data_IF_238019312598
#
_entry.id   IF_238019312598
#
_cell.length_a   1.000
_cell.length_b   1.000
_cell.length_c   1.000
_cell.angle_alpha   90.00
_cell.angle_beta   90.00
_cell.angle_gamma   90.00
#
_symmetry.space_group_name_H-M   'P 1'
#
loop_
_entity.id
_entity.type
_entity.pdbx_description
1 polymer ?
#
# COMPACT_ATOMS: atom_id res chain seq x y z
N UNK A 1 43.75 0.57 -10.98
CA UNK A 1 41.95 0.42 -11.01
C UNK A 1 41.22 -0.76 -10.79
N UNK A 2 40.82 -1.56 -10.28
CA UNK A 2 39.94 -2.54 -10.59
C UNK A 2 38.78 -2.56 -10.73
N UNK A 3 38.41 -3.33 -11.58
CA UNK A 3 36.68 -3.18 -11.76
C UNK A 3 36.73 -3.68 -11.08
N UNK A 4 35.27 -3.30 -10.74
CA UNK A 4 34.29 -3.79 -9.69
C UNK A 4 33.05 -4.43 -10.25
N UNK A 5 33.79 -5.76 -10.03
CA UNK A 5 32.78 -7.02 -10.61
C UNK A 5 31.86 -7.17 -9.67
N UNK A 6 30.43 -6.26 -10.18
CA UNK A 6 28.86 -6.46 -10.17
C UNK A 6 28.56 -7.94 -10.21
N UNK A 7 28.64 -8.77 -11.10
CA UNK A 7 28.27 -10.04 -11.07
C UNK A 7 28.68 -11.01 -9.67
N UNK A 8 29.76 -10.50 -9.39
CA UNK A 8 30.25 -11.57 -8.65
C UNK A 8 29.78 -11.19 -7.10
N UNK A 9 29.69 -9.77 -6.84
CA UNK A 9 28.47 -9.20 -6.02
C UNK A 9 27.16 -9.71 -5.60
N UNK A 10 26.61 -9.40 -7.05
CA UNK A 10 25.12 -10.34 -7.27
C UNK A 10 24.82 -11.28 -6.75
N UNK A 11 25.61 -12.73 -7.09
CA UNK A 11 25.91 -14.10 -6.65
C UNK A 11 26.03 -13.94 -5.41
N UNK A 12 26.94 -12.87 -4.57
CA UNK A 12 27.20 -13.11 -3.08
C UNK A 12 25.71 -13.19 -2.54
N UNK A 13 25.30 -11.78 -2.99
CA UNK A 13 23.90 -11.56 -1.90
C UNK A 13 23.16 -12.77 -2.41
N UNK A 14 22.81 -13.50 -4.01
CA UNK A 14 21.95 -14.39 -4.33
C UNK A 14 22.01 -15.63 -2.77
N UNK A 15 23.15 -15.80 -2.86
CA UNK A 15 24.21 -17.14 -1.68
C UNK A 15 23.39 -16.79 -0.21
N UNK A 16 23.35 -15.33 -0.19
CA UNK A 16 23.76 -15.23 1.35
C UNK A 16 22.06 -14.97 1.99
N UNK A 17 21.29 -15.01 0.70
CA UNK A 17 20.22 -14.87 0.39
C UNK A 17 19.19 -16.12 0.40
N UNK A 18 19.93 -16.80 -0.53
CA UNK A 18 19.41 -18.75 0.01
C UNK A 18 19.48 -19.68 0.90
N UNK A 19 21.19 -18.65 2.02
CA UNK A 19 21.19 -19.58 3.10
C UNK A 19 20.28 -18.69 4.23
N UNK A 20 19.70 -17.71 4.01
CA UNK A 20 18.96 -16.67 5.10
C UNK A 20 17.63 -17.44 4.95
N UNK A 21 17.16 -17.50 3.71
CA UNK A 21 15.60 -18.31 4.06
C UNK A 21 15.60 -19.73 4.31
N UNK A 22 16.90 -20.54 4.28
CA UNK A 22 17.03 -22.04 4.36
C UNK A 22 16.95 -21.66 5.96
N UNK A 23 18.09 -20.95 6.85
CA UNK A 23 17.43 -21.05 8.23
C UNK A 23 15.94 -20.79 8.76
N UNK A 24 15.69 -19.61 7.82
CA UNK A 24 14.35 -19.06 8.60
C UNK A 24 13.26 -20.39 8.18
N UNK A 25 13.61 -20.74 7.27
CA UNK A 25 12.15 -22.05 7.10
C UNK A 25 12.80 -23.32 8.19
N UNK A 26 13.77 -23.36 8.34
CA UNK A 26 13.74 -24.74 9.43
C UNK A 26 13.53 -24.11 11.15
N UNK A 27 13.83 -22.57 11.33
CA UNK A 27 13.11 -22.38 12.55
C UNK A 27 11.69 -22.14 12.38
N UNK A 28 11.20 -21.75 10.75
CA UNK A 28 9.66 -21.84 10.98
C UNK A 28 9.14 -22.96 10.84
N UNK A 29 9.58 -23.88 10.46
CA UNK A 29 8.93 -25.48 11.09
C UNK A 29 8.98 -25.71 12.00
N UNK A 30 9.96 -25.08 13.06
CA UNK A 30 10.01 -25.74 14.48
C UNK A 30 8.96 -24.91 15.23
N UNK A 31 8.38 -23.75 14.42
CA UNK A 31 7.48 -23.13 15.20
C UNK A 31 5.79 -23.96 14.92
N UNK A 32 6.26 -24.28 13.22
CA UNK A 32 5.05 -24.84 12.85
C UNK A 32 4.20 -25.93 13.70
N UNK A 33 5.45 -26.76 14.11
CA UNK A 33 5.22 -28.22 14.91
C UNK A 33 5.04 -27.90 16.01
N UNK A 34 5.31 -26.69 16.70
CA UNK A 34 4.76 -26.58 18.18
C UNK A 34 3.21 -25.87 17.77
N UNK A 35 2.86 -25.45 17.06
CA UNK A 35 1.55 -24.45 17.24
C UNK A 35 0.80 -25.51 16.03
N UNK A 36 0.79 -26.60 15.44
CA UNK A 36 0.17 -27.88 15.19
C UNK A 36 0.05 -28.96 16.69
N UNK A 37 1.05 -28.86 17.61
CA UNK A 37 -0.02 -29.76 19.02
C UNK A 37 -0.57 -28.79 19.77
N UNK A 38 -0.76 -27.38 19.93
CA UNK A 38 -1.60 -26.47 20.14
C UNK A 38 -3.01 -25.96 19.46
N UNK A 39 -3.13 -26.16 18.49
CA UNK A 39 -4.22 -26.60 17.63
C UNK A 39 -5.07 -28.06 17.64
N UNK A 40 -4.41 -29.00 17.99
CA UNK A 40 -5.09 -30.32 18.08
C UNK A 40 -5.98 -30.49 19.62
N UNK A 41 -5.11 -29.72 20.40
CA UNK A 41 -5.70 -29.67 21.90
C UNK A 41 -7.16 -28.53 22.20
N UNK A 42 -7.03 -27.47 21.24
CA UNK A 42 -8.02 -26.69 20.55
C UNK A 42 -8.97 -26.97 20.44
N UNK A 43 -8.68 -27.64 19.25
CA UNK A 43 -9.39 -28.45 18.18
C UNK A 43 -10.83 -29.76 18.75
N UNK A 44 -10.45 -30.11 19.61
CA UNK A 44 -10.72 -31.26 20.67
C UNK A 44 -11.66 -30.41 21.60
N UNK A 45 -11.27 -29.34 22.14
CA UNK A 45 -12.05 -28.70 22.95
C UNK A 45 -13.19 -28.18 22.19
N UNK A 46 -13.54 -27.30 21.65
CA UNK A 46 -13.94 -27.12 20.29
C UNK A 46 -15.57 -27.89 19.77
N UNK A 47 -15.18 -29.58 20.09
CA UNK A 47 -15.93 -30.45 19.12
C UNK A 47 -17.09 -30.79 20.38
N UNK A 48 -17.03 -30.42 21.81
CA UNK A 48 -17.80 -30.99 23.09
C UNK A 48 -18.69 -29.77 23.14
N UNK A 49 -18.92 -28.56 22.30
CA UNK A 49 -19.66 -27.30 22.87
C UNK A 49 -20.91 -27.17 22.22
N UNK A 50 -21.07 -28.11 20.79
CA UNK A 50 -22.07 -27.79 20.06
C UNK A 50 -23.33 -28.61 20.20
N UNK A 51 -23.84 -27.84 21.90
CA UNK A 51 -25.07 -29.15 22.19
C UNK A 51 -25.67 -27.97 23.53
N UNK A 52 -26.18 -27.05 23.38
CA UNK A 52 -27.14 -26.53 24.18
C UNK A 52 -27.74 -25.38 23.44
N UNK A 53 -29.10 -25.00 23.21
CA UNK A 53 -30.25 -24.09 23.21
C UNK A 53 -30.51 -23.65 21.80
N UNK A 54 -31.26 -24.33 21.33
CA UNK A 54 -32.23 -23.71 19.71
C UNK A 54 -33.52 -23.10 21.15
N UNK A 55 -33.45 -22.01 21.07
CA UNK A 55 -35.03 -21.49 20.53
C UNK A 55 -34.86 -19.72 20.98
N UNK A 56 -34.01 -19.05 20.36
CA UNK A 56 -34.44 -17.49 19.98
C UNK A 56 -34.73 -17.16 18.59
N UNK A 57 -35.90 -17.77 17.86
CA UNK A 57 -35.75 -16.67 16.66
C UNK A 57 -36.23 -15.26 16.97
N UNK A 58 -35.03 -14.16 17.27
CA UNK A 58 -34.85 -12.80 16.81
C UNK A 58 -34.24 -13.46 14.98
N UNK A 59 -35.64 -12.67 14.23
CA UNK A 59 -35.42 -12.07 12.74
C UNK A 59 -34.79 -10.95 12.91
N UNK A 60 -33.14 -11.13 13.07
CA UNK A 60 -32.13 -9.88 12.78
C UNK A 60 -31.98 -9.68 11.50
N UNK A 61 -31.92 -8.31 11.14
CA UNK A 61 -32.13 -7.97 9.62
C UNK A 61 -31.00 -8.18 9.10
N UNK A 62 -30.70 -8.84 7.70
CA UNK A 62 -29.59 -9.40 7.10
C UNK A 62 -28.05 -8.65 7.49
N UNK A 63 -27.77 -8.78 8.25
CA UNK A 63 -26.18 -7.92 8.87
C UNK A 63 -25.06 -7.86 7.26
N UNK A 64 -24.93 -6.52 6.87
CA UNK A 64 -24.32 -6.25 6.17
C UNK A 64 -22.40 -6.81 6.13
N UNK A 65 -22.19 -7.51 4.80
CA UNK A 65 -21.23 -8.38 4.74
C UNK A 65 -20.37 -7.01 4.70
N UNK A 66 -19.52 -7.06 5.48
CA UNK A 66 -18.38 -6.17 5.19
C UNK A 66 -17.36 -6.52 4.29
N UNK A 67 -17.45 -6.42 2.54
CA UNK A 67 -16.31 -7.01 1.90
C UNK A 67 -15.13 -6.43 2.05
N UNK A 68 -14.41 -7.93 1.66
CA UNK A 68 -12.76 -7.32 1.50
C UNK A 68 -12.37 -6.30 0.25
N UNK A 69 -11.55 -5.66 0.54
CA UNK A 69 -10.97 -4.58 -0.86
C UNK A 69 -10.83 -5.52 -2.14
N UNK A 70 -11.08 -4.77 -3.44
CA UNK A 70 -10.75 -5.21 -4.62
C UNK A 70 -10.11 -4.43 -5.78
N UNK A 71 -9.82 -5.02 -6.73
CA UNK A 71 -8.79 -3.74 -7.60
C UNK A 71 -10.32 -3.04 -8.26
N UNK A 72 -10.18 -1.87 -8.25
CA UNK A 72 -11.34 -0.85 -8.37
C UNK A 72 -10.50 1.15 -8.39
N UNK A 73 -10.80 1.77 -9.43
CA UNK A 73 -10.30 3.11 -9.52
C UNK A 73 -11.50 3.83 -10.06
N UNK A 74 -11.49 4.65 -10.14
CA UNK A 74 -12.14 5.95 -10.73
C UNK A 74 -11.22 6.95 -11.82
N UNK A 75 -10.96 6.59 -12.74
CA UNK A 75 -10.62 7.57 -14.06
C UNK A 75 -11.14 8.74 -14.08
N UNK A 76 -10.68 9.85 -14.16
CA UNK A 76 -11.21 11.25 -14.39
C UNK A 76 -10.04 11.21 -15.56
N UNK A 77 -10.71 11.54 -16.71
CA UNK A 77 -10.06 11.93 -17.93
C UNK A 77 -9.81 13.33 -18.72
N UNK A 78 -8.66 14.02 -19.30
CA UNK A 78 -8.82 15.34 -19.25
C UNK A 78 -10.16 16.46 -19.48
N UNK A 79 -11.07 15.74 -20.37
CA UNK A 79 -12.15 16.11 -20.75
C UNK A 79 -13.00 16.51 -19.52
N UNK A 80 -12.90 15.92 -18.50
CA UNK A 80 -13.58 15.79 -17.37
C UNK A 80 -14.55 14.36 -17.12
N UNK A 81 -14.35 13.73 -18.04
CA UNK A 81 -15.45 12.27 -17.70
C UNK A 81 -14.92 11.46 -16.81
N UNK A 82 -15.68 10.65 -16.36
CA UNK A 82 -15.35 9.66 -15.47
C UNK A 82 -15.36 8.21 -15.93
N UNK A 83 -14.61 7.20 -15.74
CA UNK A 83 -14.83 6.00 -16.01
C UNK A 83 -14.21 5.33 -14.89
N UNK A 84 -15.53 4.38 -14.41
CA UNK A 84 -14.86 3.63 -13.18
C UNK A 84 -14.44 2.06 -13.82
N UNK A 85 -13.17 1.80 -13.22
CA UNK A 85 -12.73 0.84 -13.46
C UNK A 85 -12.36 -0.47 -12.50
N UNK A 86 -12.97 -1.52 -12.95
CA UNK A 86 -13.27 -2.12 -12.01
C UNK A 86 -13.00 -3.69 -12.28
N UNK A 87 -12.88 -5.09 -12.00
CA UNK A 87 -12.45 -6.17 -12.48
C UNK A 87 -13.62 -6.60 -13.07
N UNK A 88 -13.41 -7.13 -13.96
CA UNK A 88 -14.08 -7.78 -15.25
C UNK A 88 -14.94 -6.85 -16.05
N UNK A 89 -14.58 -5.10 -16.15
CA UNK A 89 -14.89 -4.37 -16.93
C UNK A 89 -14.09 -3.97 -17.87
N UNK A 90 -13.94 -4.01 -18.84
CA UNK A 90 -12.81 -3.30 -19.68
C UNK A 90 -13.18 -2.31 -20.33
N UNK A 91 -12.30 -1.37 -20.62
CA UNK A 91 -12.17 -0.12 -21.22
C UNK A 91 -11.10 -0.11 -22.21
N UNK A 92 -11.30 0.54 -22.72
CA UNK A 92 -9.97 0.99 -24.22
C UNK A 92 -11.13 2.25 -24.90
N UNK A 93 -10.06 3.45 -24.70
CA UNK A 93 -10.16 4.57 -24.90
C UNK A 93 -9.15 5.55 -25.49
N UNK A 94 -9.11 5.24 -26.81
CA UNK A 94 -7.63 6.09 -27.70
C UNK A 94 -6.42 5.07 -27.55
N UNK A 95 -5.32 5.74 -26.06
CA UNK A 95 -4.45 5.53 -26.11
C UNK A 95 -4.35 4.64 -24.46
N UNK A 96 -5.20 4.54 -24.08
CA UNK A 96 -5.80 3.75 -22.60
C UNK A 96 -6.44 2.51 -22.83
N UNK A 97 -5.79 1.35 -21.82
CA UNK A 97 -6.83 0.30 -22.43
C UNK A 97 -6.60 -0.20 -20.61
N UNK A 98 -7.94 -1.05 -20.52
CA UNK A 98 -7.78 -1.61 -18.57
C UNK A 98 -9.07 -2.94 -18.88
N UNK A 99 -8.55 -3.74 -18.67
CA UNK A 99 -9.33 -4.93 -18.31
C UNK A 99 -9.83 -5.15 -16.93
N UNK A 100 -9.78 -3.78 -16.00
CA UNK A 100 -10.13 -3.75 -14.41
C UNK A 100 -9.46 -3.95 -13.50
N UNK A 101 -8.60 -4.43 -13.68
CA UNK A 101 -7.20 -4.66 -12.58
C UNK A 101 -6.52 -3.86 -13.11
N UNK A 102 -5.67 -3.70 -13.99
CA UNK A 102 -5.11 -2.52 -14.17
C UNK A 102 -5.35 -1.47 -15.45
N UNK A 103 -4.64 -0.23 -15.64
CA UNK A 103 -4.48 0.51 -16.59
C UNK A 103 -3.11 0.71 -17.18
N UNK A 104 -3.36 0.58 -18.44
CA UNK A 104 -1.95 0.64 -19.39
C UNK A 104 -2.28 1.77 -20.67
N UNK A 105 -1.19 2.86 -21.03
CA UNK A 105 -1.07 3.11 -21.77
C UNK A 105 0.03 2.78 -22.82
N UNK A 106 -0.98 3.02 -24.46
CA UNK A 106 0.23 2.75 -25.18
C UNK A 106 1.01 3.64 -25.69
N UNK A 107 2.18 3.42 -25.20
CA UNK A 107 3.56 3.70 -25.89
C UNK A 107 3.40 3.92 -27.67
N UNK A 108 2.87 5.30 -27.90
CA UNK A 108 2.98 5.71 -29.91
C UNK A 108 4.12 5.98 -30.03
N UNK A 109 4.73 5.31 -30.66
CA UNK A 109 5.58 6.64 -31.51
C UNK A 109 5.11 7.34 -32.72
N UNK A 110 4.50 8.08 -32.55
CA UNK A 110 3.99 8.78 -33.66
C UNK A 110 4.69 10.57 -33.41
N UNK A 111 4.92 10.61 -34.76
CA UNK A 111 5.56 12.27 -34.82
C UNK A 111 4.56 13.01 -34.75
N UNK A 112 4.52 13.80 -33.59
CA UNK A 112 3.11 15.00 -33.62
C UNK A 112 4.22 16.11 -32.52
N UNK A 113 4.97 17.07 -32.66
CA UNK A 113 5.17 18.12 -31.64
C UNK A 113 4.35 18.95 -31.75
N UNK A 114 3.31 18.74 -30.63
CA UNK A 114 2.23 19.20 -30.56
C UNK A 114 2.67 20.44 -28.86
N UNK A 115 2.55 21.62 -29.28
CA UNK A 115 2.77 22.55 -28.22
C UNK A 115 1.59 23.05 -27.65
N UNK A 116 0.80 21.45 -27.54
CA UNK A 116 -0.14 21.84 -26.38
C UNK A 116 0.15 21.55 -24.75
N UNK A 117 -0.83 22.51 -24.31
CA UNK A 117 -0.20 22.27 -22.90
C UNK A 117 -0.41 21.20 -22.39
N UNK A 118 0.40 20.19 -21.20
CA UNK A 118 -0.10 19.05 -20.72
C UNK A 118 -1.52 18.34 -20.43
N UNK A 119 -2.29 17.07 -20.76
CA UNK A 119 -3.50 17.10 -20.37
C UNK A 119 -3.49 16.07 -19.36
N UNK A 120 -4.03 16.17 -18.42
CA UNK A 120 -3.99 15.66 -17.29
C UNK A 120 -5.29 14.75 -17.01
N UNK A 121 -5.10 13.32 -16.57
CA UNK A 121 -5.80 12.36 -15.83
C UNK A 121 -5.54 12.54 -14.48
N UNK A 122 -7.00 12.04 -13.99
CA UNK A 122 -6.53 12.01 -12.25
C UNK A 122 -7.00 10.04 -12.18
N UNK A 123 -6.38 9.50 -11.46
CA UNK A 123 -7.12 8.31 -11.01
C UNK A 123 -7.29 7.90 -9.05
N UNK A 124 -8.26 8.15 -9.23
CA UNK A 124 -8.96 8.02 -7.93
C UNK A 124 -9.21 6.59 -7.39
N UNK A 125 -8.68 6.32 -6.21
CA UNK A 125 -8.87 4.99 -5.49
C UNK A 125 -9.76 4.85 -4.27
N UNK A 126 -11.15 4.62 -4.54
CA UNK A 126 -12.23 4.60 -3.31
C UNK A 126 -11.65 3.83 -1.95
N UNK A 127 -11.95 3.90 -0.72
CA UNK A 127 -11.69 3.35 0.29
C UNK A 127 -12.43 2.15 -0.30
N UNK A 128 -11.54 0.84 0.11
CA UNK A 128 -12.00 -0.73 -0.02
C UNK A 128 -11.39 -1.04 -1.69
N UNK A 129 -10.76 0.07 -2.07
CA UNK A 129 -9.96 -0.26 -3.56
C UNK A 129 -8.62 -0.26 -3.16
N UNK A 130 -7.69 -0.82 -4.91
CA UNK A 130 -6.40 -0.25 -5.00
C UNK A 130 -6.29 -0.85 -6.17
N UNK A 131 -5.42 -0.21 -7.06
CA UNK A 131 -4.90 -0.16 -8.42
C UNK A 131 -3.85 -0.28 -8.80
N UNK A 132 -3.33 -0.64 -10.02
CA UNK A 132 -2.47 -0.57 -10.65
C UNK A 132 -2.06 0.05 -12.39
N UNK A 133 -1.23 1.01 -12.65
CA UNK A 133 -1.18 1.68 -13.45
C UNK A 133 0.31 1.75 -14.28
N UNK A 134 0.62 1.86 -14.97
CA UNK A 134 2.02 2.08 -15.97
C UNK A 134 1.51 2.93 -16.85
N UNK A 135 2.27 4.29 -16.70
CA UNK A 135 2.25 5.73 -16.76
C UNK A 135 2.69 5.30 -18.61
N UNK A 136 2.70 5.98 -19.20
CA UNK A 136 3.16 6.00 -20.53
C UNK A 136 4.93 6.54 -20.90
N UNK A 137 5.34 7.03 -19.50
CA UNK A 137 6.86 6.79 -19.75
C UNK A 137 7.20 5.15 -19.58
N UNK A 138 6.57 4.49 -18.85
CA UNK A 138 6.63 3.01 -18.97
C UNK A 138 6.33 2.68 -17.15
N UNK A 139 6.69 4.18 -15.85
CA UNK A 139 6.50 3.91 -14.84
C UNK A 139 5.50 3.38 -14.52
N UNK A 140 5.65 2.70 -13.63
CA UNK A 140 4.66 1.82 -12.78
C UNK A 140 4.53 2.07 -11.40
N UNK A 141 3.19 2.15 -11.41
CA UNK A 141 2.60 2.84 -9.83
C UNK A 141 1.67 1.95 -9.64
N UNK A 142 1.31 1.47 -8.06
CA UNK A 142 0.26 0.47 -7.30
C UNK A 142 -0.11 2.28 -6.33
N UNK A 143 -1.47 1.91 -6.26
CA UNK A 143 -2.38 2.78 -5.47
C UNK A 143 -2.92 1.90 -4.37
N UNK A 144 -2.62 2.48 -3.51
CA UNK A 144 -3.75 2.17 -2.10
C UNK A 144 -5.30 2.64 -2.02
N UNK A 145 -5.87 1.79 -0.97
CA UNK A 145 -7.14 2.77 -1.13
C UNK A 145 -7.11 4.21 0.21
N UNK A 146 -7.98 4.74 -0.45
CA UNK A 146 -8.62 6.17 -0.45
C UNK A 146 -6.84 6.83 -0.74
N UNK A 147 -7.06 6.63 -2.11
CA UNK A 147 -5.71 7.50 -3.10
C UNK A 147 -5.84 8.23 -4.30
N UNK A 148 -5.33 9.25 -4.51
CA UNK A 148 -5.80 10.34 -5.72
C UNK A 148 -4.51 10.59 -6.42
N UNK A 149 -4.12 10.49 -7.51
CA UNK A 149 -3.21 10.18 -8.60
C UNK A 149 -3.32 10.95 -9.40
N UNK A 150 -2.62 12.18 -9.92
CA UNK A 150 -2.76 13.51 -11.17
C UNK A 150 -1.59 13.08 -12.00
N UNK A 151 -1.63 12.80 -12.77
CA UNK A 151 -0.34 12.49 -13.86
C UNK A 151 -0.67 13.21 -15.48
N UNK A 152 0.61 12.90 -16.75
CA UNK A 152 0.17 13.56 -17.72
C UNK A 152 -0.54 12.03 -18.29
N UNK A 153 -1.06 12.84 -19.37
CA UNK A 153 -1.63 11.49 -20.50
C UNK A 153 -0.23 11.19 -21.16
N UNK A 154 0.67 12.11 -21.32
CA UNK A 154 2.05 11.93 -22.09
C UNK A 154 2.64 12.88 -21.69
N UNK A 155 4.12 11.98 -21.54
CA UNK A 155 5.15 12.97 -20.48
C UNK A 155 5.81 13.62 -22.15
N UNK A 156 6.07 15.10 -21.40
CA UNK A 156 6.69 15.81 -22.57
C UNK A 156 8.23 15.64 -23.18
N UNK A 157 8.89 15.07 -24.32
CA UNK A 157 10.20 15.13 -24.68
C UNK A 157 11.30 15.88 -23.97
N UNK A 158 12.72 15.34 -23.04
CA UNK A 158 13.74 16.13 -22.88
C UNK A 158 13.20 16.94 -21.62
N UNK A 159 12.04 17.25 -20.90
CA UNK A 159 11.66 17.80 -19.66
C UNK A 159 11.62 16.51 -18.83
N UNK A 160 11.76 17.00 -17.14
CA UNK A 160 10.88 16.37 -16.04
C UNK A 160 9.77 15.74 -16.47
N UNK A 161 9.69 14.59 -15.99
CA UNK A 161 8.67 13.85 -15.82
C UNK A 161 7.66 13.77 -14.48
N UNK A 162 6.65 14.86 -14.70
CA UNK A 162 6.01 15.22 -13.40
C UNK A 162 4.97 14.78 -13.20
N UNK A 163 4.40 13.62 -12.01
CA UNK A 163 3.38 13.49 -11.45
C UNK A 163 3.51 13.91 -10.19
N UNK A 164 1.80 14.19 -9.30
CA UNK A 164 0.94 14.52 -8.27
C UNK A 164 0.39 13.41 -7.57
N UNK A 165 0.71 13.01 -6.43
CA UNK A 165 0.29 12.17 -5.66
C UNK A 165 -0.67 13.23 -4.68
N UNK A 166 -2.06 13.52 -5.06
CA UNK A 166 -3.02 14.45 -4.30
C UNK A 166 -3.24 14.73 -2.72
N UNK A 167 -3.30 12.67 -2.54
CA UNK A 167 -3.38 12.29 -0.99
C UNK A 167 -3.59 10.89 -1.28
N UNK A 168 -3.05 9.98 -0.29
CA UNK A 168 -3.19 8.80 0.00
C UNK A 168 -1.59 7.92 -0.21
N UNK A 169 -1.77 6.64 -0.68
CA UNK A 169 -0.41 5.80 -0.62
C UNK A 169 0.07 5.25 -1.79
N UNK A 170 1.22 5.34 -2.43
CA UNK A 170 1.73 4.93 -3.42
C UNK A 170 3.02 4.30 -3.67
N UNK A 171 3.21 3.08 -4.28
CA UNK A 171 4.44 2.23 -4.72
C UNK A 171 4.71 2.56 -6.14
N UNK A 172 6.12 2.98 -6.05
CA UNK A 172 6.42 3.43 -7.59
C UNK A 172 7.44 2.76 -7.88
N UNK A 173 7.51 2.22 -9.12
CA UNK A 173 9.08 1.46 -9.66
C UNK A 173 9.06 2.39 -11.17
N UNK A 174 10.12 3.44 -11.18
CA UNK A 174 10.08 4.08 -11.76
C UNK A 174 10.70 3.88 -13.03
N UNK A 175 10.60 4.11 -14.09
CA UNK A 175 11.67 3.82 -15.67
C UNK A 175 12.76 5.03 -15.98
N UNK A 176 13.76 4.24 -15.66
CA UNK A 176 14.88 4.84 -15.61
C UNK A 176 15.28 6.10 -16.80
N UNK A 177 15.61 6.83 -15.66
CA UNK A 177 15.99 8.20 -16.80
C UNK A 177 17.11 7.91 -17.97
N UNK A 178 17.92 6.92 -18.20
CA UNK A 178 18.33 6.56 -19.16
C UNK A 178 17.55 6.05 -20.82
N UNK A 179 16.18 6.00 -20.28
CA UNK A 179 15.51 5.66 -21.38
C UNK A 179 14.83 6.37 -21.60
N UNK A 180 14.96 7.88 -21.15
CA UNK A 180 14.38 8.84 -21.55
C UNK A 180 15.22 10.15 -21.21
N UNK A 181 16.46 10.05 -22.10
CA UNK A 181 17.01 10.99 -22.48
C UNK A 181 18.31 11.67 -21.12
N UNK A 182 17.96 11.16 -20.39
CA UNK A 182 18.74 11.30 -18.73
C UNK A 182 16.92 12.50 -18.04
N UNK A 183 16.21 12.64 -18.67
CA UNK A 183 14.98 13.32 -17.64
C UNK A 183 14.82 12.26 -16.42
N UNK A 184 14.69 13.43 -15.51
CA UNK A 184 14.24 13.32 -14.60
C UNK A 184 12.98 12.56 -13.80
N UNK A 185 12.58 12.04 -12.75
CA UNK A 185 11.29 11.55 -12.61
C UNK A 185 10.80 12.17 -10.93
N UNK A 186 9.68 13.25 -11.23
CA UNK A 186 9.63 13.70 -9.77
C UNK A 186 7.53 13.44 -9.63
N UNK A 187 8.14 13.24 -7.95
CA UNK A 187 6.98 13.36 -7.62
C UNK A 187 6.33 14.85 -6.55
N UNK A 188 5.17 15.38 -6.93
CA UNK A 188 4.62 16.35 -5.82
C UNK A 188 3.67 15.56 -4.96
N UNK A 189 3.93 16.16 -3.59
CA UNK A 189 2.79 15.98 -3.23
C UNK A 189 2.26 17.51 -2.45
N UNK A 190 1.45 17.27 -1.18
CA UNK A 190 1.43 18.65 -0.64
C UNK A 190 2.09 19.59 0.07
N UNK A 191 3.02 18.85 0.61
CA UNK A 191 4.69 19.81 1.24
C UNK A 191 5.60 19.08 1.15
N UNK A 192 5.98 18.04 -0.10
CA UNK A 192 7.10 17.52 -0.81
C UNK A 192 7.18 17.29 -2.09
N UNK A 193 8.65 17.54 -2.60
CA UNK A 193 8.81 17.21 -3.94
C UNK A 193 10.03 16.00 -4.10
N UNK A 194 9.37 15.01 -4.59
CA UNK A 194 10.51 13.74 -4.33
C UNK A 194 11.32 13.55 -6.33
N UNK A 195 12.51 14.43 -6.35
CA UNK A 195 13.34 13.75 -7.40
C UNK A 195 13.88 12.60 -7.37
N UNK A 196 13.91 11.45 -8.80
CA UNK A 196 14.42 10.55 -8.77
C UNK A 196 15.02 10.19 -9.89
N UNK A 197 15.98 9.26 -10.65
CA UNK A 197 16.54 9.01 -11.60
C UNK A 197 15.93 7.22 -12.29
N UNK A 198 15.56 6.63 -11.72
CA UNK A 198 15.27 5.22 -11.61
C UNK A 198 15.10 4.52 -10.30
N UNK A 199 14.24 4.59 -9.57
CA UNK A 199 13.95 3.67 -8.29
C UNK A 199 13.07 3.11 -8.33
N UNK A 200 12.70 2.96 -6.90
CA UNK A 200 11.80 2.14 -6.28
C UNK A 200 11.36 2.72 -4.55
N UNK A 201 10.22 2.96 -5.01
CA UNK A 201 10.18 3.85 -3.60
C UNK A 201 8.23 4.01 -3.05
N UNK A 202 7.73 4.07 -1.72
CA UNK A 202 6.68 4.46 -1.38
C UNK A 202 6.70 5.62 -1.15
N UNK A 203 5.52 6.26 -1.18
CA UNK A 203 5.02 8.15 -0.21
C UNK A 203 3.77 7.24 0.13
N UNK A 204 3.44 7.61 1.71
CA UNK A 204 2.35 7.54 2.26
C UNK A 204 1.58 8.97 2.58
N UNK A 205 0.80 9.27 1.98
CA UNK A 205 0.62 10.82 2.29
C UNK A 205 -0.93 10.91 2.42
N UNK A 206 -1.73 10.39 3.50
CA UNK A 206 -2.80 10.82 3.77
C UNK A 206 -3.02 11.78 4.34
N UNK A 207 -4.14 12.62 4.00
CA UNK A 207 -4.96 13.65 4.41
C UNK A 207 -4.87 13.44 5.86
N UNK A 208 -5.77 12.58 6.52
CA UNK A 208 -5.80 12.62 8.25
C UNK A 208 -4.76 12.05 8.69
N UNK A 209 -3.56 11.72 8.10
CA UNK A 209 -2.33 11.51 8.93
C UNK A 209 -1.42 12.66 8.95
N UNK A 210 -0.73 13.21 10.38
CA UNK A 210 -0.32 14.54 10.72
C UNK A 210 1.21 14.28 9.85
N UNK A 211 1.47 13.34 8.97
CA UNK A 211 2.93 12.99 8.50
C UNK A 211 2.82 12.80 7.26
N UNK A 212 3.70 12.95 6.70
CA UNK A 212 4.30 12.22 5.10
C UNK A 212 5.57 11.78 5.15
N UNK A 213 5.16 10.32 4.87
CA UNK A 213 6.21 9.21 4.95
C UNK A 213 6.79 9.14 3.44
N UNK A 214 8.04 8.88 2.66
CA UNK A 214 8.71 8.91 1.61
C UNK A 214 9.94 7.50 2.28
N UNK A 215 9.37 5.90 1.83
CA UNK A 215 10.80 4.85 1.82
C UNK A 215 10.87 4.51 0.51
N UNK A 216 12.62 4.55 0.78
CA UNK A 216 13.30 3.80 -0.22
C UNK A 216 13.38 2.76 0.15
N UNK A 217 13.30 1.93 -1.00
CA UNK A 217 13.74 0.25 -1.48
C UNK A 217 15.07 0.20 -2.54
N UNK A 218 15.01 0.70 -3.76
CA UNK A 218 16.08 0.43 -4.88
C UNK A 218 16.32 1.78 -5.11
N UNK A 219 17.95 2.15 -5.19
CA UNK A 219 18.25 3.13 -6.05
C UNK A 219 18.68 4.84 -5.36
N UNK A 220 17.81 5.99 -5.61
CA UNK A 220 18.14 7.11 -4.90
C UNK A 220 16.56 8.07 -4.64
N UNK A 221 16.60 8.45 -3.46
CA UNK A 221 15.52 9.55 -3.70
C UNK A 221 15.90 11.13 -3.20
N UNK A 222 15.93 11.92 -3.77
CA UNK A 222 15.92 13.36 -3.09
C UNK A 222 14.54 14.04 -2.94
N UNK A 223 14.49 14.52 -1.63
CA UNK A 223 13.14 14.77 -0.32
C UNK A 223 13.64 16.25 -0.84
N UNK A 224 12.67 17.21 -1.17
CA UNK A 224 12.81 18.29 -0.77
C UNK A 224 11.30 18.81 -0.40
N UNK A 225 11.31 20.09 0.29
CA UNK A 225 10.30 20.55 0.89
C UNK A 225 10.17 22.37 0.76
N UNK A 226 10.63 22.94 -0.01
CA UNK A 226 10.99 24.09 -0.16
C UNK A 226 12.03 25.07 0.52
N UNK A 227 12.29 24.27 1.51
CA UNK A 227 13.32 24.66 2.77
C UNK A 227 14.53 24.16 2.65
N UNK A 228 14.80 22.49 2.81
CA UNK A 228 15.54 21.87 2.92
C UNK A 228 15.70 20.34 1.76
N UNK A 229 16.55 19.83 1.82
CA UNK A 229 16.65 18.96 0.68
C UNK A 229 17.46 17.85 1.37
N UNK A 230 16.95 16.43 1.59
CA UNK A 230 18.04 15.31 1.92
C UNK A 230 17.24 14.45 0.70
N UNK A 231 18.63 13.39 0.87
CA UNK A 231 18.92 12.23 -0.22
C UNK A 231 18.52 11.05 0.70
N UNK A 232 17.78 10.31 0.66
CA UNK A 232 17.45 8.56 1.12
C UNK A 232 18.44 7.65 0.67
N UNK A 233 18.87 7.04 1.47
CA UNK A 233 19.86 5.32 0.64
C UNK A 233 18.42 4.74 1.07
N UNK A 234 19.03 3.13 0.51
CA UNK A 234 17.91 2.19 0.63
C UNK A 234 17.67 1.33 2.31
N UNK A 235 16.53 1.40 2.46
CA UNK A 235 16.10 1.05 3.66
C UNK A 235 15.88 2.33 4.81
N UNK A 236 15.98 3.52 3.90
CA UNK A 236 15.66 5.20 4.91
C UNK A 236 14.25 5.25 4.69
N UNK A 237 13.55 5.82 5.55
CA UNK A 237 12.24 6.35 5.62
C UNK A 237 12.59 8.09 5.49
N UNK A 238 12.06 9.42 5.06
CA UNK A 238 11.74 10.75 5.74
C UNK A 238 10.26 10.76 6.57
N UNK A 239 10.18 11.66 6.90
CA UNK A 239 9.13 12.05 7.30
C UNK A 239 9.28 13.32 8.24
N UNK A 240 7.93 13.89 7.44
CA UNK A 240 7.73 15.03 7.75
C UNK A 240 6.19 15.80 7.95
N UNK A 241 6.68 15.99 9.45
CA UNK A 241 4.88 16.12 10.13
C UNK A 241 4.36 17.51 9.55
N UNK A 242 2.84 17.64 9.73
CA UNK A 242 2.35 18.33 9.08
C UNK A 242 2.54 19.80 9.81
N UNK A 243 2.68 20.89 9.01
CA UNK A 243 3.08 22.27 9.69
C UNK A 243 5.10 22.37 10.09
N UNK A 244 5.50 21.44 9.94
CA UNK A 244 6.97 21.32 10.01
C UNK A 244 7.63 21.39 8.74
N UNK A 245 8.84 22.25 8.70
CA UNK A 245 9.93 22.60 7.53
C UNK A 245 11.27 21.73 7.73
N UNK A 246 10.89 20.47 8.96
CA UNK A 246 11.97 19.52 8.69
C UNK A 246 11.69 18.36 8.28
N UNK A 247 12.81 17.88 7.69
CA UNK A 247 12.85 16.47 7.06
C UNK A 247 13.65 15.61 7.88
N UNK A 248 12.72 14.63 8.70
CA UNK A 248 13.53 13.93 9.76
C UNK A 248 14.04 12.27 8.70
N UNK A 249 14.96 11.88 8.71
CA UNK A 249 15.42 10.28 8.29
C UNK A 249 15.42 9.19 9.41
N UNK A 250 14.75 8.13 9.14
CA UNK A 250 15.24 7.10 9.88
C UNK A 250 15.70 5.69 9.40
N UNK A 251 15.55 4.92 9.47
CA UNK A 251 16.20 3.40 9.28
C UNK A 251 14.73 2.84 9.04
N UNK A 252 14.06 1.69 8.30
CA UNK A 252 13.05 1.04 8.48
C UNK A 252 12.91 -0.27 8.14
N UNK A 253 12.08 -1.37 8.37
CA UNK A 253 12.48 -2.52 7.93
C UNK A 253 11.28 -2.26 6.99
N UNK A 254 11.67 -1.80 5.27
CA UNK A 254 11.13 -1.79 4.15
C UNK A 254 10.10 -2.48 3.77
N UNK A 255 10.39 -4.00 4.27
CA UNK A 255 9.19 -5.12 3.59
C UNK A 255 7.95 -4.76 4.86
N UNK A 256 7.84 -3.94 5.59
CA UNK A 256 6.71 -3.70 6.28
C UNK A 256 5.92 -2.39 5.26
N UNK A 257 6.81 -1.18 5.10
CA UNK A 257 5.78 -0.58 4.71
C UNK A 257 5.78 -0.43 3.44
N UNK A 258 6.37 -1.74 2.43
CA UNK A 258 5.46 -1.82 1.26
C UNK A 258 5.03 -3.56 0.75
N UNK A 259 4.71 -4.19 1.90
CA UNK A 259 4.04 -5.56 1.87
C UNK A 259 2.72 -5.28 1.39
N UNK A 260 1.94 -4.65 1.78
CA UNK A 260 1.05 -4.24 0.94
C UNK A 260 0.46 -4.39 -0.39
N UNK A 261 1.57 -3.92 -1.33
CA UNK A 261 1.87 -4.21 -2.61
C UNK A 261 1.59 -5.77 -3.11
N UNK A 262 1.98 -6.83 -2.17
CA UNK A 262 2.05 -8.28 -2.14
C UNK A 262 0.84 -8.43 -1.55
N UNK A 263 -0.24 -8.00 -1.09
CA UNK A 263 -1.27 -8.45 -0.69
C UNK A 263 -1.27 -8.99 1.05
N UNK A 264 -0.09 -8.41 1.38
CA UNK A 264 -0.07 -8.46 2.79
C UNK A 264 -0.51 -7.23 3.61
N UNK A 265 -0.86 -7.45 4.79
CA UNK A 265 -0.94 -6.39 5.97
C UNK A 265 0.17 -7.23 6.93
N UNK A 266 1.30 -6.33 7.31
CA UNK A 266 2.12 -6.38 8.08
C UNK A 266 2.81 -5.58 9.32
N UNK A 267 2.44 -5.70 10.27
CA UNK A 267 2.64 -5.10 11.57
C UNK A 267 3.66 -5.55 12.60
N UNK A 268 4.53 -4.73 12.82
CA UNK A 268 5.74 -5.05 13.98
C UNK A 268 5.20 -3.90 14.75
N UNK A 269 5.17 -4.16 16.30
CA UNK A 269 4.93 -3.12 17.52
C UNK A 269 4.50 -2.00 16.94
N UNK A 270 2.98 -2.44 15.98
CA UNK A 270 2.10 -1.29 15.86
C UNK A 270 0.84 -1.17 16.73
N UNK A 271 0.03 0.35 16.68
CA UNK A 271 -0.50 0.21 18.11
C UNK A 271 -2.13 -0.13 16.96
N UNK A 272 -3.04 -0.46 17.98
CA UNK A 272 -4.51 -0.39 17.76
C UNK A 272 -4.51 0.41 16.56
N UNK A 273 -4.55 1.44 16.71
CA UNK A 273 -5.05 2.75 16.23
C UNK A 273 -4.48 2.57 14.60
N UNK A 274 -3.50 2.96 14.86
CA UNK A 274 -2.80 2.76 13.15
C UNK A 274 -3.26 1.20 12.65
N UNK A 275 -3.43 0.06 13.27
CA UNK A 275 -3.62 -0.85 12.74
C UNK A 275 -5.19 -1.01 12.13
N UNK A 276 -6.33 -0.39 12.99
CA UNK A 276 -7.73 -0.16 12.91
C UNK A 276 -8.05 1.06 11.22
N UNK A 277 -6.62 2.41 11.69
CA UNK A 277 -7.06 3.18 10.45
C UNK A 277 -6.46 2.81 8.67
N UNK A 278 -5.46 1.39 8.92
CA UNK A 278 -5.54 0.88 7.79
C UNK A 278 -6.43 -0.18 7.31
N UNK A 279 -7.26 -1.13 8.54
CA UNK A 279 -8.46 -1.58 7.96
C UNK A 279 -9.34 -1.34 7.55
N UNK A 280 -9.75 0.25 8.51
CA UNK A 280 -10.76 0.72 7.80
C UNK A 280 -10.74 1.37 6.35
N UNK A 281 -9.67 1.43 5.92
CA UNK A 281 -9.41 2.12 4.32
C UNK A 281 -9.44 0.96 3.48
N UNK A 282 -9.07 -0.51 3.72
CA UNK A 282 -9.08 -1.29 3.13
C UNK A 282 -10.71 -1.96 2.96
N UNK A 283 -11.09 -2.11 3.78
CA UNK A 283 -12.87 -2.91 4.69
C UNK A 283 -13.95 -1.76 4.01
N UNK A 284 -13.64 -0.43 4.19
CA UNK A 284 -14.10 0.89 3.66
C UNK A 284 -15.54 0.19 5.21
N UNK A 285 -14.82 0.70 6.43
CA UNK A 285 -15.58 0.31 7.50
C UNK A 285 -15.13 2.02 8.52
N UNK A 286 -16.15 2.27 9.01
CA UNK A 286 -15.61 2.87 10.25
C UNK A 286 -15.16 2.69 11.29
N UNK A 287 -14.67 3.85 12.35
CA UNK A 287 -13.91 3.04 13.34
C UNK A 287 -14.12 4.00 15.01
N UNK A 288 -14.51 3.01 15.81
CA UNK A 288 -14.82 3.81 16.53
C UNK A 288 -14.30 3.37 18.09
N UNK A 289 -13.49 4.24 18.79
CA UNK A 289 -12.83 3.30 19.91
C UNK A 289 -13.69 4.41 20.93
N UNK A 290 -14.30 3.22 22.22
CA UNK A 290 -14.75 3.19 23.13
C UNK A 290 -14.09 4.43 24.48
N UNK A 291 -12.94 3.47 24.86
CA UNK A 291 -11.71 3.64 25.40
C UNK A 291 -10.79 3.94 24.59
N UNK A 292 -9.87 5.15 24.70
CA UNK A 292 -8.75 5.83 23.79
C UNK A 292 -7.26 5.04 24.66
N UNK A 293 -7.63 4.68 25.83
CA UNK A 293 -6.53 3.84 25.64
C UNK A 293 -5.70 2.52 25.03
N UNK A 294 -7.01 1.47 24.50
CA UNK A 294 -6.72 0.44 23.86
C UNK A 294 -6.15 0.90 22.42
N UNK A 295 -6.26 2.27 21.95
CA UNK A 295 -5.97 2.93 20.64
C UNK A 295 -3.98 2.37 21.11
N UNK A 296 -3.46 2.18 21.92
CA UNK A 296 -2.03 2.10 22.26
C UNK A 296 -1.76 0.25 22.70
N UNK A 297 -2.46 -0.29 22.55
CA UNK A 297 -2.49 -1.70 22.30
C UNK A 297 -1.18 -2.49 21.19
N UNK A 298 -0.15 -2.49 21.36
CA UNK A 298 0.73 -2.50 20.62
C UNK A 298 0.61 -4.57 19.85
N UNK A 299 0.33 -4.45 18.53
CA UNK A 299 0.54 -5.69 18.10
C UNK A 299 1.83 -6.20 17.07
N UNK A 300 1.59 -7.29 16.47
CA UNK A 300 2.62 -8.04 15.82
C UNK A 300 2.17 -8.78 15.02
N UNK A 301 2.27 -9.04 13.88
CA UNK A 301 1.83 -10.19 12.97
C UNK A 301 1.69 -9.69 11.40
N UNK A 302 1.50 -10.69 10.45
CA UNK A 302 1.41 -10.32 8.83
C UNK A 302 -0.06 -11.58 8.67
N UNK A 303 -0.90 -10.66 7.85
CA UNK A 303 -1.83 -11.42 7.93
C UNK A 303 -2.42 -11.17 6.18
N UNK A 304 -3.14 -11.99 5.41
CA UNK A 304 -3.51 -11.68 3.61
C UNK A 304 -4.49 -10.17 3.93
N UNK A 305 -4.44 -9.56 3.06
CA UNK A 305 -5.83 -8.83 2.76
C UNK A 305 -6.41 -9.45 2.18
N UNK A 306 -6.55 -10.57 1.71
CA UNK A 306 -7.58 -11.55 0.96
C UNK A 306 -8.44 -12.17 2.41
N UNK A 307 -8.23 -11.92 3.46
CA UNK A 307 -9.02 -12.21 4.61
C UNK A 307 -10.18 -11.86 5.46
N UNK A 308 -11.21 -12.23 5.96
CA UNK A 308 -12.36 -11.45 6.34
C UNK A 308 -12.06 -10.59 7.43
N UNK A 309 -12.66 -9.21 7.83
CA UNK A 309 -12.53 -7.94 8.54
C UNK A 309 -13.00 -9.09 9.84
N UNK A 310 -13.70 -9.83 9.93
CA UNK A 310 -14.16 -10.79 10.82
C UNK A 310 -13.45 -11.50 11.61
N UNK A 311 -12.12 -12.51 11.02
CA UNK A 311 -11.28 -13.19 11.08
C UNK A 311 -10.08 -12.49 11.54
N UNK A 312 -9.78 -11.43 11.10
CA UNK A 312 -8.72 -10.46 11.94
C UNK A 312 -9.18 -10.20 13.08
N UNK A 313 -10.04 -9.06 13.13
CA UNK A 313 -11.08 -8.83 14.33
C UNK A 313 -10.61 -9.95 15.49
N UNK A 314 -10.64 -11.27 15.24
CA UNK A 314 -11.46 -12.06 16.39
C UNK A 314 -9.91 -12.38 15.97
N UNK A 315 -8.96 -12.65 15.60
CA UNK A 315 -7.13 -12.66 15.99
C UNK A 315 -6.68 -11.72 16.77
N UNK A 316 -6.92 -10.81 16.91
CA UNK A 316 -6.41 -9.44 17.60
C UNK A 316 -7.17 -9.84 19.12
N UNK A 317 -8.38 -10.03 19.04
CA UNK A 317 -9.52 -10.21 20.15
C UNK A 317 -8.67 -11.30 21.18
N UNK A 318 -7.91 -12.60 20.51
CA UNK A 318 -7.61 -13.83 20.54
C UNK A 318 -6.19 -13.26 21.41
N UNK A 319 -5.80 -12.88 20.91
CA UNK A 319 -4.44 -12.03 21.31
C UNK A 319 -4.31 -10.99 22.45
N UNK A 320 -4.77 -10.47 22.40
CA UNK A 320 -5.19 -9.09 23.31
C UNK A 320 -5.71 -9.50 24.88
N UNK A 321 -5.90 -10.89 25.09
CA UNK A 321 -5.75 -11.39 26.58
C UNK A 321 -7.66 -11.40 26.86
N UNK A 322 -8.19 -10.72 26.07
CA UNK A 322 -9.47 -10.56 26.40
C UNK A 322 -9.67 -8.85 27.34
N UNK A 323 -8.64 -7.88 26.52
CA UNK A 323 -8.67 -6.57 26.82
C UNK A 323 -8.97 -5.71 25.61
N UNK A 324 -9.95 -6.05 24.88
CA UNK A 324 -9.95 -5.92 23.38
C UNK A 324 -10.96 -6.42 22.88
N UNK A 325 -12.38 -5.65 22.39
CA UNK A 325 -13.61 -6.38 21.97
C UNK A 325 -14.39 -5.79 21.12
N UNK A 326 -14.58 -6.46 19.44
CA UNK A 326 -15.10 -5.70 18.61
C UNK A 326 -16.65 -5.51 18.36
N UNK A 327 -17.47 -4.86 18.24
CA UNK A 327 -18.77 -4.95 17.91
C UNK A 327 -18.87 -4.63 16.78
N UNK A 328 -19.50 -4.99 15.57
CA UNK A 328 -19.76 -4.76 14.34
C UNK A 328 -21.28 -4.72 13.84
N UNK A 329 -21.37 -3.23 13.68
CA UNK A 329 -22.90 -2.71 13.44
C UNK A 329 -22.98 -1.50 12.33
N UNK A 330 -23.44 -2.95 10.86
CA UNK A 330 -23.46 -2.41 9.77
C UNK A 330 -21.58 -1.75 9.30
N UNK A 331 -21.60 -0.85 8.75
CA UNK A 331 -20.10 -0.37 8.46
C UNK A 331 -19.15 -0.05 9.80
N UNK A 332 -19.57 0.07 10.91
CA UNK A 332 -19.00 0.14 12.08
C UNK A 332 -18.41 -0.61 12.78
N UNK A 333 -17.28 -0.67 13.16
CA UNK A 333 -16.65 -1.62 14.05
C UNK A 333 -16.24 0.01 15.58
N UNK A 334 -16.93 -0.50 16.42
CA UNK A 334 -16.80 -0.26 18.16
C UNK A 334 -15.90 -0.90 18.89
N UNK A 335 -14.69 -0.59 19.38
CA UNK A 335 -13.59 -1.23 20.03
C UNK A 335 -13.48 -0.50 21.38
N UNK A 336 -14.18 -1.84 22.20
CA UNK A 336 -14.46 -2.03 23.41
C UNK A 336 -12.90 -2.65 24.42
#
# INVERSE_FOLDING_TARGET
MSEYDVNKAKKAIQRKLKISERKRRVVMYKKLAVAASIALIVGSLFFKWDSIDQNVKTVSAPKAVIKVGSDKAILTLENGNQVALEKGKQYNGGKLKSDGSELIYSTSSENGISAREPQYNYLTIPRGGQFFVRLSDGTEVWLNSDSKLKYPVEFPKNQTRQIELLYGEAYFKVSPSTAHNGADFQVLTKSQKIGVLGTEFNIKAYNEEDEIKTTLVEGKVNVENGRESKILKPNQQSRILAGSDVIEIEEVDVYQEVSWVNGLFTFNEKSLGEIMTTLSRWYDVEVIFENGEQKNFLFTGIIERSESIDYILKLIEATSEGQVKFLIDDKTITIR
#
